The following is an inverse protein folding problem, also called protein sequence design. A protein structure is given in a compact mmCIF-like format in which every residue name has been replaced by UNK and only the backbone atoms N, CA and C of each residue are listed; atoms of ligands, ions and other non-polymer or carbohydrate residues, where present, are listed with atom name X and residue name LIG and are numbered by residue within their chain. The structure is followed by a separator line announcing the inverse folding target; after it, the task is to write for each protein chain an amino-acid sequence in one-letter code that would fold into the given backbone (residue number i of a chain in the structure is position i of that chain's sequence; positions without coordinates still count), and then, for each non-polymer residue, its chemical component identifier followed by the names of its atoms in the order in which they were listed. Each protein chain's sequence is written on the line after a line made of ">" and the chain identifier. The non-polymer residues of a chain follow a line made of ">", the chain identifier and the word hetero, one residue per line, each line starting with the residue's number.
data_IF_981786940953
#
_entry.id   IF_981786940953
#
_cell.length_a   1.000
_cell.length_b   1.000
_cell.length_c   1.000
_cell.angle_alpha   90.00
_cell.angle_beta   90.00
_cell.angle_gamma   90.00
#
_symmetry.space_group_name_H-M   'P 1'
#
loop_
_entity.id
_entity.type
_entity.pdbx_description
1 polymer ?
#
# COMPACT_ATOMS: atom_id res chain seq x y z
N UNK A 1 -3.89 -6.58 12.77
CA UNK A 1 -3.19 -5.73 12.74
C UNK A 1 -2.08 -6.56 11.78
N UNK A 2 -2.34 -6.56 10.51
CA UNK A 2 -0.98 -7.13 9.28
C UNK A 2 -0.26 -6.23 9.27
N UNK A 3 0.74 -7.03 8.86
CA UNK A 3 2.00 -5.97 8.29
C UNK A 3 2.14 -6.21 6.74
N UNK A 4 2.21 -7.11 6.31
CA UNK A 4 2.33 -7.65 5.33
C UNK A 4 0.57 -7.06 4.50
N UNK A 5 0.88 -6.06 3.53
CA UNK A 5 -0.48 -5.66 2.88
C UNK A 5 0.20 -5.84 1.07
N UNK A 6 -1.09 -6.14 0.36
CA UNK A 6 -1.08 -6.42 -1.00
C UNK A 6 -0.97 -5.02 -1.72
N UNK A 7 -0.20 -4.17 -2.32
CA UNK A 7 -0.56 -2.92 -3.11
C UNK A 7 0.06 -3.96 -4.59
N UNK A 8 -0.32 -2.85 -5.72
CA UNK A 8 -0.16 -3.42 -7.56
C UNK A 8 1.35 -2.62 -7.72
N UNK A 9 2.19 -3.11 -8.64
CA UNK A 9 3.45 -2.39 -9.06
C UNK A 9 2.50 -1.25 -9.60
N UNK A 10 3.10 -0.39 -9.46
CA UNK A 10 2.57 0.64 -10.99
C UNK A 10 2.97 0.49 -11.80
N UNK A 11 1.67 0.80 -13.23
CA UNK A 11 2.04 0.09 -14.68
C UNK A 11 2.72 -1.05 -15.02
N UNK A 12 2.50 -2.18 -13.81
CA UNK A 12 3.10 -3.52 -14.04
C UNK A 12 1.51 -4.58 -14.28
N UNK A 13 0.60 -3.99 -13.70
CA UNK A 13 -0.71 -5.18 -12.65
C UNK A 13 -0.25 -5.90 -11.94
N UNK A 14 1.15 -5.92 -11.16
CA UNK A 14 1.34 -7.18 -10.73
C UNK A 14 1.57 -6.59 -9.59
N UNK A 15 0.95 -7.74 -8.49
CA UNK A 15 0.83 -7.95 -7.26
C UNK A 15 2.27 -7.83 -6.54
N UNK A 16 2.38 -6.64 -5.72
CA UNK A 16 3.75 -6.19 -4.91
C UNK A 16 3.14 -6.81 -3.01
N UNK A 17 3.74 -7.39 -2.18
CA UNK A 17 3.84 -7.62 -0.92
C UNK A 17 4.80 -6.78 -0.34
N UNK A 18 3.71 -5.39 0.62
CA UNK A 18 5.11 -4.62 0.91
C UNK A 18 4.56 -5.04 2.54
N UNK A 19 6.11 -4.62 3.38
CA UNK A 19 5.72 -4.65 4.67
C UNK A 19 5.90 -3.43 5.28
N UNK A 20 4.53 -3.10 5.30
CA UNK A 20 4.21 -1.37 5.90
C UNK A 20 5.05 -1.16 7.24
N UNK A 21 5.56 -1.74 8.13
CA UNK A 21 6.31 -1.54 9.10
C UNK A 21 7.78 -1.21 8.80
N UNK A 22 8.10 -1.17 7.39
CA UNK A 22 9.33 -0.57 7.00
C UNK A 22 9.29 0.44 6.24
N UNK A 23 8.23 0.92 5.71
CA UNK A 23 8.04 2.20 4.94
C UNK A 23 8.01 3.42 5.73
N UNK A 24 9.21 4.03 5.66
CA UNK A 24 9.79 5.43 6.04
C UNK A 24 8.88 6.70 5.65
N UNK A 25 8.53 6.13 4.54
CA UNK A 25 7.79 7.85 3.76
C UNK A 25 6.64 7.22 2.80
N UNK A 26 5.67 7.93 2.70
CA UNK A 26 4.42 7.58 1.71
C UNK A 26 4.64 9.09 0.70
N UNK A 27 4.80 9.12 -0.50
CA UNK A 27 3.69 10.10 -1.05
C UNK A 27 3.75 10.00 -2.95
N UNK A 28 2.67 10.76 -2.73
CA UNK A 28 2.07 10.97 -4.29
C UNK A 28 2.57 11.53 -5.48
N UNK A 29 3.34 10.54 -6.71
CA UNK A 29 3.78 11.83 -7.69
C UNK A 29 2.78 11.43 -8.47
N UNK A 30 1.90 12.13 -8.80
CA UNK A 30 1.14 11.92 -9.91
C UNK A 30 0.06 11.04 -9.86
N UNK A 31 0.17 9.99 -10.80
CA UNK A 31 -0.74 9.05 -10.93
C UNK A 31 -0.18 7.38 -9.52
N UNK A 32 0.81 7.76 -9.03
CA UNK A 32 1.72 6.31 -8.80
C UNK A 32 2.23 7.17 -7.36
N UNK A 33 1.64 6.16 -6.03
CA UNK A 33 2.15 6.50 -4.89
C UNK A 33 3.63 5.55 -4.81
N UNK A 34 4.51 6.27 -4.16
CA UNK A 34 6.18 6.05 -4.02
C UNK A 34 6.23 5.29 -2.50
N UNK A 35 6.64 4.67 -2.12
CA UNK A 35 7.11 3.58 -0.58
C UNK A 35 8.35 4.12 -0.65
N UNK A 36 9.35 4.61 0.55
CA UNK A 36 10.27 4.83 0.63
C UNK A 36 10.58 3.06 1.99
N UNK A 37 11.30 2.91 1.79
CA UNK A 37 11.95 1.82 2.96
C UNK A 37 12.71 2.61 3.75
N UNK A 38 12.84 2.03 4.99
CA UNK A 38 14.00 2.40 6.18
C UNK A 38 15.10 1.37 5.73
N UNK A 39 16.57 1.72 6.04
CA UNK A 39 17.23 0.38 6.32
C UNK A 39 18.55 0.84 5.44
N UNK A 40 19.39 0.30 5.64
CA UNK A 40 20.96 0.61 4.98
C UNK A 40 21.05 -0.02 3.47
N UNK A 41 19.86 -0.55 2.93
CA UNK A 41 19.35 -0.12 1.48
C UNK A 41 18.43 0.16 1.14
N UNK A 42 18.17 1.57 1.63
CA UNK A 42 16.89 1.99 1.39
C UNK A 42 16.16 2.00 0.05
N UNK A 43 15.24 1.80 -0.20
CA UNK A 43 14.57 1.39 -1.78
C UNK A 43 13.64 2.51 -1.73
N UNK A 44 13.15 2.37 -3.21
CA UNK A 44 11.38 3.04 -3.45
C UNK A 44 10.81 2.20 -4.29
N UNK A 45 9.76 2.42 -4.21
CA UNK A 45 8.45 1.01 -5.00
C UNK A 45 7.39 1.88 -5.46
N UNK A 46 6.96 1.99 -5.89
CA UNK A 46 5.55 2.35 -6.70
C UNK A 46 4.90 2.03 -6.89
N UNK A 47 4.06 1.91 -6.60
CA UNK A 47 2.64 1.19 -6.48
C UNK A 47 1.10 2.60 -6.71
N UNK A 48 0.38 1.88 -6.81
CA UNK A 48 -0.90 2.27 -7.98
C UNK A 48 -2.14 2.93 -6.95
N UNK A 49 -1.59 2.34 -5.53
CA UNK A 49 -3.03 2.45 -4.57
C UNK A 49 -2.36 3.71 -3.77
N UNK A 50 -3.19 4.43 -3.54
CA UNK A 50 -3.24 6.36 -3.03
C UNK A 50 -3.00 5.56 -1.49
N UNK A 51 -2.08 6.47 -0.53
CA UNK A 51 -1.53 6.19 0.54
C UNK A 51 -2.53 5.78 1.49
N UNK A 52 -4.16 6.98 1.30
CA UNK A 52 -4.95 6.74 1.71
C UNK A 52 -5.06 5.26 2.04
N UNK A 53 -5.41 4.34 0.58
CA UNK A 53 -6.00 3.02 0.55
C UNK A 53 -4.84 1.97 0.76
N UNK A 54 -3.56 2.33 0.71
CA UNK A 54 -2.60 1.37 1.52
C UNK A 54 -2.80 1.62 3.47
N UNK A 55 -3.30 2.66 3.85
CA UNK A 55 -3.35 2.83 5.38
C UNK A 55 -4.61 2.11 5.68
N UNK A 56 -5.56 2.14 4.37
CA UNK A 56 -6.89 1.48 4.80
C UNK A 56 -7.16 0.11 5.21
N UNK A 57 -6.21 -0.34 4.05
CA UNK A 57 -5.89 -1.97 4.26
C UNK A 57 -4.73 -2.50 5.05
N UNK A 58 -4.01 -1.92 5.51
CA UNK A 58 -3.76 -1.81 6.95
C UNK A 58 -4.06 -2.11 8.08
N UNK A 59 -5.36 -0.89 8.13
CA UNK A 59 -5.66 -0.92 9.42
C UNK A 59 -7.22 -1.87 9.31
N UNK A 60 -7.38 -2.73 8.62
CA UNK A 60 -8.31 -3.82 8.18
C UNK A 60 -9.91 -2.98 7.60
N UNK A 61 -9.76 -1.72 7.39
CA UNK A 61 -11.01 -0.82 7.10
C UNK A 61 -11.12 -1.82 5.62
N UNK A 62 -11.20 -2.82 5.25
CA UNK A 62 -11.70 -2.93 4.31
C UNK A 62 -13.27 -2.37 3.73
N UNK A 63 -12.94 -1.79 2.52
CA UNK A 63 -13.97 -1.26 0.89
C UNK A 63 -15.07 -2.38 1.93
N UNK A 64 -16.35 -1.38 2.09
CA UNK A 64 -17.74 -1.44 2.60
C UNK A 64 -17.77 -3.24 2.05
N UNK A 65 -17.95 -3.93 3.38
CA UNK A 65 -18.98 -5.10 3.35
C UNK A 65 -20.15 -4.76 2.75
N UNK A 66 -20.52 -4.94 1.38
CA UNK A 66 -21.71 -5.12 1.27
C UNK A 66 -22.82 -5.54 2.28
N UNK A 67 -23.70 -4.65 3.25
CA UNK A 67 -24.79 -5.02 3.81
C UNK A 67 -25.16 -6.05 3.39
N UNK A 68 -24.93 -7.52 3.76
CA UNK A 68 -25.60 -8.88 3.76
C UNK A 68 -26.53 -8.63 4.62
N UNK A 69 -28.05 -7.88 4.57
CA UNK A 69 -28.64 -7.79 5.32
C UNK A 69 -29.95 -8.13 4.09
N UNK A 70 -30.50 -8.71 4.98
CA UNK A 70 -31.89 -9.77 4.15
C UNK A 70 -32.42 -10.56 3.19
#
# INVERSE_FOLDING_TARGET
>A
MQFWIKCTRFGKAEPYYVNISLVGGMSREGGKTILEFVGSNAQTIEVNETPEEILAIHLGASEGQPSQRW
#
